data_IF_118165589725
#
_entry.id   IF_118165589725
#
_cell.length_a   1.000
_cell.length_b   1.000
_cell.length_c   1.000
_cell.angle_alpha   90.00
_cell.angle_beta   90.00
_cell.angle_gamma   90.00
#
_symmetry.space_group_name_H-M   'P 1'
#
loop_
_entity.id
_entity.type
_entity.pdbx_description
1 polymer ?
#
# COMPACT_ATOMS: atom_id res chain seq x y z
N UNK A 1 7.53 9.39 -13.19
CA UNK A 1 8.78 9.57 -13.10
C UNK A 1 9.30 7.78 -12.68
N UNK A 2 10.09 7.51 -13.63
CA UNK A 2 10.78 5.93 -13.22
C UNK A 2 11.68 6.47 -12.27
N UNK A 3 12.36 5.52 -11.06
CA UNK A 3 13.80 5.13 -10.35
C UNK A 3 13.63 3.70 -10.41
N UNK A 4 14.58 3.59 -10.63
CA UNK A 4 15.06 2.35 -10.68
C UNK A 4 15.97 1.79 -9.01
N UNK A 5 15.08 1.00 -8.20
CA UNK A 5 15.65 0.80 -7.55
C UNK A 5 16.79 0.18 -6.63
N UNK A 6 17.19 -1.31 -7.57
CA UNK A 6 18.45 -1.58 -8.04
C UNK A 6 19.40 -0.96 -7.06
N UNK A 7 19.95 0.41 -7.83
CA UNK A 7 20.90 1.29 -7.57
C UNK A 7 20.99 1.85 -5.66
N UNK A 8 19.53 2.24 -5.30
CA UNK A 8 19.57 2.01 -4.03
C UNK A 8 19.25 1.34 -2.93
N UNK A 9 19.39 -0.34 -3.81
CA UNK A 9 19.15 -1.06 -2.31
C UNK A 9 20.76 -1.39 -2.48
N UNK A 10 21.56 -1.61 -3.39
CA UNK A 10 22.96 -1.60 -4.18
C UNK A 10 23.65 -0.83 -2.68
N UNK A 11 23.17 0.67 -2.87
CA UNK A 11 23.89 1.42 -1.93
C UNK A 11 23.69 1.12 -0.73
N UNK A 12 22.09 1.13 -0.45
CA UNK A 12 21.88 0.79 1.15
C UNK A 12 22.63 -0.60 1.54
N UNK A 13 22.73 -1.62 0.97
CA UNK A 13 23.36 -2.75 1.17
C UNK A 13 24.97 -2.59 1.47
N UNK A 14 25.36 -1.63 0.40
CA UNK A 14 27.07 -1.23 0.73
C UNK A 14 27.07 -0.40 1.90
N UNK A 15 26.27 0.90 2.22
CA UNK A 15 26.82 1.67 3.05
C UNK A 15 26.34 0.59 4.53
N UNK A 16 25.39 -0.63 4.49
CA UNK A 16 25.18 -1.69 6.00
C UNK A 16 26.54 -2.19 5.87
N UNK A 17 27.21 -3.35 5.08
CA UNK A 17 28.37 -3.62 5.27
C UNK A 17 29.46 -2.86 5.81
N UNK A 18 29.75 -1.89 5.75
CA UNK A 18 30.36 -0.87 6.43
C UNK A 18 30.71 -1.74 7.98
N UNK A 19 29.67 -1.25 8.52
CA UNK A 19 29.67 -1.89 10.11
C UNK A 19 28.86 -3.05 9.92
N UNK A 20 28.45 -3.93 9.16
CA UNK A 20 28.27 -5.24 9.13
C UNK A 20 28.71 -6.36 8.12
N UNK A 21 29.97 -6.85 8.45
CA UNK A 21 30.27 -7.66 7.38
C UNK A 21 30.28 -8.46 7.15
N UNK A 22 29.64 -9.22 8.46
CA UNK A 22 29.00 -10.91 8.28
C UNK A 22 27.70 -10.55 7.81
N UNK A 23 27.16 -9.56 7.44
CA UNK A 23 25.82 -9.38 7.18
C UNK A 23 25.19 -8.78 6.31
N UNK A 24 26.54 -8.36 4.94
CA UNK A 24 26.38 -7.46 4.14
C UNK A 24 25.52 -7.72 3.33
N UNK A 25 24.75 -8.16 3.03
CA UNK A 25 23.40 -8.27 2.32
C UNK A 25 21.91 -8.08 3.29
N UNK A 26 21.62 -6.79 3.71
CA UNK A 26 20.83 -6.34 4.41
C UNK A 26 19.31 -6.47 3.88
N UNK A 27 19.08 -6.09 2.63
CA UNK A 27 17.72 -5.95 2.15
C UNK A 27 17.84 -7.64 1.09
N UNK A 28 17.63 -8.55 1.66
CA UNK A 28 17.24 -9.49 0.58
C UNK A 28 15.83 -10.14 -0.46
N UNK A 29 14.85 -8.91 -0.47
CA UNK A 29 14.06 -9.11 -1.31
C UNK A 29 13.33 -7.88 -1.05
N UNK A 30 12.58 -7.06 -2.26
CA UNK A 30 11.55 -6.02 -2.35
C UNK A 30 10.75 -6.59 -3.75
N UNK A 31 10.08 -5.44 -3.56
CA UNK A 31 8.91 -5.36 -5.21
C UNK A 31 9.17 -4.11 -5.80
N UNK A 32 9.17 -4.20 -7.27
CA UNK A 32 9.28 -3.16 -8.35
C UNK A 32 7.61 -2.51 -8.39
N UNK A 33 7.31 -1.91 -7.81
CA UNK A 33 5.84 -1.18 -7.98
C UNK A 33 5.94 0.18 -7.29
N UNK A 34 4.48 0.91 -7.51
CA UNK A 34 4.19 2.18 -6.89
C UNK A 34 4.56 2.47 -5.29
N UNK A 35 4.72 1.79 -4.71
CA UNK A 35 5.29 1.85 -3.40
C UNK A 35 7.17 0.93 -3.31
N UNK A 36 7.16 1.37 -2.05
CA UNK A 36 8.77 0.88 -1.61
C UNK A 36 8.26 -0.33 -0.58
N UNK A 37 8.71 -1.38 -1.01
CA UNK A 37 8.21 -2.90 -0.50
C UNK A 37 9.97 -3.59 0.43
N UNK A 38 10.66 -4.05 0.87
CA UNK A 38 11.48 -4.46 1.21
C UNK A 38 11.54 -5.30 2.73
N UNK A 39 12.10 -6.53 2.26
CA UNK A 39 12.55 -7.35 3.19
C UNK A 39 13.80 -7.99 3.58
N UNK A 40 14.14 -7.89 5.06
CA UNK A 40 15.50 -7.94 5.58
C UNK A 40 16.20 -8.97 6.17
N UNK A 41 17.51 -9.32 6.35
CA UNK A 41 18.02 -10.87 6.72
C UNK A 41 18.03 -10.48 8.33
N UNK A 42 18.37 -9.46 8.64
CA UNK A 42 18.18 -8.86 9.98
C UNK A 42 16.65 -7.49 10.05
N UNK A 43 15.69 -8.63 10.80
CA UNK A 43 14.42 -8.54 11.25
C UNK A 43 14.08 -7.18 12.91
N UNK A 44 15.39 -6.88 12.99
CA UNK A 44 15.72 -5.80 14.01
C UNK A 44 15.09 -4.57 13.97
N UNK A 45 14.80 -3.93 14.93
CA UNK A 45 14.03 -2.33 14.88
C UNK A 45 15.16 -1.46 14.53
N UNK A 46 16.79 -1.99 14.68
CA UNK A 46 17.53 -1.16 14.22
C UNK A 46 18.11 -1.26 12.63
N UNK A 47 17.90 -2.06 12.12
CA UNK A 47 18.25 -2.93 10.84
C UNK A 47 17.06 -1.93 9.65
N UNK A 48 15.78 -2.10 10.54
CA UNK A 48 14.28 -1.28 9.89
C UNK A 48 14.89 0.26 9.85
N UNK A 49 14.90 0.81 11.14
CA UNK A 49 14.98 2.40 10.94
C UNK A 49 16.57 2.64 10.30
N UNK A 50 17.88 1.99 10.22
CA UNK A 50 18.57 2.18 9.12
C UNK A 50 18.26 2.24 7.87
N UNK A 51 17.53 1.34 6.88
CA UNK A 51 17.21 1.38 5.97
C UNK A 51 15.59 2.41 6.09
N UNK A 52 14.97 2.59 6.58
CA UNK A 52 14.53 3.97 7.04
C UNK A 52 15.11 5.34 6.53
N UNK A 53 15.87 5.59 7.08
CA UNK A 53 16.78 6.40 7.49
C UNK A 53 17.91 6.91 6.18
N UNK A 54 18.42 6.03 5.91
CA UNK A 54 19.02 5.75 4.56
C UNK A 54 17.85 6.26 3.18
N UNK A 55 16.75 5.62 3.18
CA UNK A 55 15.70 6.17 1.57
C UNK A 55 15.36 7.50 2.18
N UNK A 56 14.93 7.89 3.15
CA UNK A 56 14.55 9.48 3.42
C UNK A 56 15.75 10.48 3.27
N UNK A 57 16.91 10.32 3.83
CA UNK A 57 18.13 11.44 3.37
C UNK A 57 19.06 11.43 2.40
N UNK A 58 18.65 10.10 0.98
CA UNK A 58 19.09 9.96 0.13
C UNK A 58 18.15 10.40 -1.18
N UNK A 59 18.54 11.19 -2.65
CA UNK A 59 17.81 10.87 -3.68
C UNK A 59 18.33 9.77 -4.24
N UNK A 60 17.65 9.48 -5.35
CA UNK A 60 17.78 8.75 -6.28
C UNK A 60 17.36 9.19 -7.90
N UNK A 61 18.17 8.74 -8.81
CA UNK A 61 17.98 9.20 -10.17
C UNK A 61 17.05 8.52 -10.78
N UNK A 62 16.26 8.97 -11.73
CA UNK A 62 15.03 8.22 -12.62
C UNK A 62 15.02 8.78 -13.74
N UNK A 63 14.05 9.00 -14.34
CA UNK A 63 13.17 9.46 -15.79
C UNK A 63 11.97 9.69 -15.80
N UNK A 64 12.07 11.54 -16.26
CA UNK A 64 10.57 11.52 -16.57
C UNK A 64 10.00 10.65 -17.73
N UNK A 65 8.45 11.06 -18.36
CA UNK A 65 7.70 10.77 -19.10
C UNK A 65 8.49 10.19 -20.26
N UNK A 66 9.15 11.55 -20.26
CA UNK A 66 9.86 11.66 -21.92
C UNK A 66 11.19 11.21 -21.93
N UNK A 67 12.01 10.28 -21.30
CA UNK A 67 13.17 9.99 -20.47
C UNK A 67 14.36 10.70 -20.39
N UNK A 68 13.65 11.75 -19.56
CA UNK A 68 14.67 12.87 -19.52
C UNK A 68 15.27 12.90 -18.05
N UNK A 69 16.77 12.48 -17.72
CA UNK A 69 16.66 12.10 -16.50
C UNK A 69 16.59 13.15 -15.54
N UNK A 70 16.12 12.57 -14.01
CA UNK A 70 15.82 13.55 -13.02
C UNK A 70 16.58 13.01 -11.64
N UNK A 71 16.66 14.05 -11.04
CA UNK A 71 16.80 13.44 -9.55
C UNK A 71 15.57 13.87 -8.43
N UNK A 72 15.22 12.46 -7.81
CA UNK A 72 14.00 12.97 -6.78
C UNK A 72 14.83 12.56 -5.26
N UNK A 73 14.24 13.90 -4.60
CA UNK A 73 14.56 13.50 -3.14
C UNK A 73 13.49 12.37 -2.04
N UNK A 74 14.32 11.94 -0.98
CA UNK A 74 13.72 10.84 -0.49
C UNK A 74 13.90 9.61 -0.93
N UNK A 75 14.69 9.20 -1.86
CA UNK A 75 14.42 7.96 -3.03
C UNK A 75 13.63 7.86 -3.47
N UNK A 76 12.42 9.05 -4.23
CA UNK A 76 10.94 9.03 -4.61
C UNK A 76 10.06 8.94 -3.45
N UNK A 77 9.93 9.12 -2.27
CA UNK A 77 9.61 8.93 -1.03
C UNK A 77 8.47 9.79 -0.39
N UNK A 78 7.16 9.61 0.08
CA UNK A 78 7.00 11.13 0.52
C UNK A 78 6.57 10.71 2.15
N UNK A 79 6.35 9.18 2.23
CA UNK A 79 6.08 8.75 3.36
C UNK A 79 6.56 7.43 3.86
N UNK A 80 7.34 7.09 5.04
CA UNK A 80 7.56 5.87 5.62
C UNK A 80 7.39 5.31 6.85
N UNK A 81 7.27 4.06 6.98
CA UNK A 81 7.06 3.05 8.08
C UNK A 81 8.25 2.01 8.34
N UNK A 82 8.62 1.20 9.24
CA UNK A 82 9.32 0.32 9.07
C UNK A 82 9.73 -0.24 10.54
N UNK A 83 10.07 -1.34 10.82
CA UNK A 83 9.90 -2.41 11.50
C UNK A 83 8.33 -2.16 12.62
N UNK A 84 8.43 -1.76 13.67
CA UNK A 84 6.94 -1.89 14.58
C UNK A 84 6.07 -0.88 13.53
N UNK A 85 6.48 0.09 12.72
CA UNK A 85 5.80 0.93 12.39
C UNK A 85 5.06 0.43 11.53
N UNK A 86 5.78 -0.10 10.64
CA UNK A 86 5.11 -0.98 9.19
C UNK A 86 3.80 -2.03 9.79
N UNK A 87 4.50 -3.27 10.72
CA UNK A 87 3.68 -4.09 10.96
C UNK A 87 1.85 -3.20 11.94
N UNK A 88 2.49 -2.25 12.36
CA UNK A 88 1.00 -1.32 12.75
C UNK A 88 0.30 -0.74 11.64
N UNK A 89 1.02 -0.49 10.37
CA UNK A 89 0.33 -0.01 9.69
C UNK A 89 -0.09 -0.95 8.72
N UNK A 90 -0.08 -2.29 8.56
CA UNK A 90 -0.73 -3.63 8.77
C UNK A 90 -1.58 -3.96 9.76
N UNK A 91 -1.85 -3.44 10.92
CA UNK A 91 -2.63 -4.12 12.38
C UNK A 91 -2.51 -5.55 12.05
N UNK A 92 -0.60 -6.05 12.23
CA UNK A 92 -0.50 -7.12 12.22
C UNK A 92 0.22 -7.26 13.96
N UNK A 93 0.59 -8.34 13.90
CA UNK A 93 1.88 -8.43 15.34
C UNK A 93 3.17 -8.23 15.08
N UNK A 94 4.13 -8.18 15.29
CA UNK A 94 5.78 -7.80 15.03
C UNK A 94 6.38 -8.69 14.84
N UNK A 95 5.62 -10.14 15.68
CA UNK A 95 6.56 -11.43 15.05
C UNK A 95 5.56 -12.16 13.80
N UNK A 96 4.57 -11.65 13.50
CA UNK A 96 4.01 -12.03 12.32
C UNK A 96 4.35 -12.53 11.07
N UNK A 97 5.42 -11.80 10.66
CA UNK A 97 6.26 -12.05 9.90
C UNK A 97 5.08 -12.38 8.16
N UNK A 98 4.55 -11.64 8.42
CA UNK A 98 2.99 -11.03 6.70
C UNK A 98 3.39 -9.68 6.56
N UNK A 99 4.31 -9.26 6.82
CA UNK A 99 4.52 -7.35 6.18
C UNK A 99 6.01 -7.19 6.15
N UNK A 100 6.00 -6.49 5.48
CA UNK A 100 7.29 -5.73 4.98
C UNK A 100 8.23 -5.26 6.23
N UNK A 101 9.28 -5.18 6.38
CA UNK A 101 10.59 -4.71 7.24
C UNK A 101 10.10 -3.00 7.20
N UNK A 102 10.69 -2.72 5.84
CA UNK A 102 10.22 -1.11 5.92
C UNK A 102 9.39 -1.62 4.22
N UNK A 103 8.12 -0.07 4.75
CA UNK A 103 7.17 0.18 3.78
C UNK A 103 7.11 1.71 3.40
N UNK A 104 6.81 1.81 2.69
CA UNK A 104 6.75 3.38 1.77
C UNK A 104 5.96 3.45 0.78
N UNK A 105 5.02 4.95 1.10
CA UNK A 105 4.63 5.41 -0.11
C UNK A 105 5.41 6.48 -1.03
N UNK A 106 5.52 6.39 -1.67
CA UNK A 106 6.47 7.22 -3.57
C UNK A 106 5.44 8.44 -3.68
N UNK A 107 6.35 9.50 -3.61
CA UNK A 107 5.79 11.06 -4.52
C UNK A 107 5.02 10.26 -5.30
N UNK A 108 3.74 11.31 -5.56
CA UNK A 108 2.87 10.92 -6.59
C UNK A 108 3.30 11.20 -8.13
N UNK A 109 2.93 10.48 -8.38
CA UNK A 109 3.66 10.06 -10.20
C UNK A 109 4.88 9.34 -10.15
N UNK A 110 5.54 9.00 -8.62
CA UNK A 110 7.20 8.55 -8.90
C UNK A 110 6.53 7.16 -8.91
N UNK A 111 7.45 6.18 -9.96
CA UNK A 111 7.10 4.44 -9.68
C UNK A 111 8.52 4.18 -10.24
N UNK A 112 8.60 2.74 -9.44
CA UNK A 112 10.08 1.99 -9.02
C UNK A 112 10.05 0.75 -10.06
N UNK A 113 10.69 1.04 -11.33
CA UNK A 113 10.43 0.50 -12.22
C UNK A 113 11.39 0.73 -13.35
N UNK A 114 11.48 -0.19 -14.30
CA UNK A 114 12.02 -0.24 -15.77
C UNK A 114 11.47 0.81 -16.59
N UNK A 115 12.43 1.30 -17.72
CA UNK A 115 11.51 2.54 -18.37
C UNK A 115 10.61 2.07 -19.32
N UNK A 116 10.48 1.03 -19.52
CA UNK A 116 9.46 0.35 -20.57
C UNK A 116 8.27 -0.02 -19.98
N UNK A 117 7.84 -0.08 -18.44
CA UNK A 117 6.76 0.32 -17.76
C UNK A 117 6.66 1.01 -17.44
N UNK A 118 5.03 2.18 -18.15
CA UNK A 118 4.67 3.35 -17.61
C UNK A 118 3.78 3.74 -16.69
N UNK A 119 3.30 2.66 -16.12
CA UNK A 119 2.10 2.85 -15.21
C UNK A 119 2.21 1.36 -14.39
N UNK A 120 1.68 1.23 -13.20
CA UNK A 120 2.09 0.42 -12.40
C UNK A 120 0.46 0.88 -11.17
N UNK A 121 -0.14 -0.04 -10.65
CA UNK A 121 -1.19 0.09 -9.41
C UNK A 121 -1.13 -0.67 -8.17
N UNK A 122 -1.62 -0.24 -6.78
CA UNK A 122 -0.90 -0.67 -5.71
C UNK A 122 -0.01 -0.18 -4.65
N UNK A 123 0.00 1.41 -5.16
CA UNK A 123 0.65 2.10 -4.26
C UNK A 123 -0.73 2.88 -3.64
N UNK A 124 -0.07 4.48 -2.84
CA UNK A 124 -1.61 4.60 -1.33
C UNK A 124 -2.16 6.04 -2.44
N UNK A 125 -1.65 6.32 -3.71
CA UNK A 125 -2.73 7.61 -3.99
C UNK A 125 -3.74 7.40 -4.23
N UNK A 126 -4.61 8.26 -4.60
CA UNK A 126 -6.19 8.41 -5.15
C UNK A 126 -6.36 7.35 -6.13
N UNK A 127 -5.73 7.95 -7.36
CA UNK A 127 -5.82 7.07 -8.58
C UNK A 127 -5.59 5.79 -8.46
N UNK A 128 -4.98 4.96 -7.29
CA UNK A 128 -4.79 3.74 -7.52
C UNK A 128 -5.70 3.14 -6.47
N UNK A 129 -6.28 4.08 -5.28
CA UNK A 129 -7.83 3.47 -4.81
C UNK A 129 -8.80 3.46 -4.80
N UNK A 130 -8.99 4.55 -5.75
CA UNK A 130 -10.34 5.08 -5.92
C UNK A 130 -11.36 4.19 -7.05
N UNK A 131 -12.09 3.52 -7.55
CA UNK A 131 -12.58 2.36 -8.13
C UNK A 131 -13.89 2.93 -8.00
N UNK A 132 -15.01 2.76 -9.33
CA UNK A 132 -16.22 2.95 -9.78
C UNK A 132 -16.94 1.56 -8.95
N UNK A 133 -17.86 2.01 -8.14
CA UNK A 133 -18.81 1.42 -7.62
C UNK A 133 -20.24 1.39 -8.12
N UNK A 134 -20.54 0.38 -9.13
CA UNK A 134 -22.02 0.56 -10.08
C UNK A 134 -22.98 -1.16 -9.22
N UNK A 135 -24.31 -0.41 -9.02
CA UNK A 135 -25.28 -1.58 -8.40
C UNK A 135 -26.18 -1.52 -9.33
N UNK A 136 -26.59 -2.79 -9.72
CA UNK A 136 -27.96 -3.12 -10.54
C UNK A 136 -28.60 -3.91 -9.86
N UNK A 137 -30.03 -3.88 -9.41
CA UNK A 137 -30.87 -4.70 -8.82
C UNK A 137 -32.23 -4.66 -8.93
N UNK A 138 -32.93 -5.40 -8.86
CA UNK A 138 -34.42 -5.47 -8.03
C UNK A 138 -34.79 -4.64 -7.19
N UNK A 139 -35.54 -3.69 -6.81
CA UNK A 139 -35.44 -2.78 -5.66
C UNK A 139 -34.40 -1.74 -5.64
N UNK A 140 -33.10 -1.61 -6.28
CA UNK A 140 -32.21 -0.95 -6.10
C UNK A 140 -33.02 0.63 -7.26
N UNK A 141 -32.88 1.56 -6.38
CA UNK A 141 -33.30 2.91 -7.18
C UNK A 141 -32.44 3.37 -7.99
N UNK A 142 -33.05 3.95 -9.34
CA UNK A 142 -31.36 4.92 -9.97
C UNK A 142 -31.35 6.15 -9.25
N UNK A 143 -29.81 6.07 -9.06
CA UNK A 143 -29.64 7.11 -8.09
C UNK A 143 -28.10 7.33 -8.05
N UNK A 144 -27.73 8.90 -7.77
CA UNK A 144 -25.61 8.75 -7.83
C UNK A 144 -25.73 9.17 -6.06
N UNK A 145 -24.39 8.57 -5.67
CA UNK A 145 -24.71 8.73 -4.52
C UNK A 145 -22.89 8.72 -4.50
N UNK A 146 -22.72 10.14 -3.84
CA UNK A 146 -21.38 10.66 -3.98
C UNK A 146 -20.90 10.96 -2.67
N UNK A 147 -21.24 10.16 -1.76
CA UNK A 147 -21.27 9.65 -0.23
C UNK A 147 -19.44 8.81 -0.38
N UNK A 148 -18.38 9.29 0.18
CA UNK A 148 -16.94 8.31 0.03
C UNK A 148 -17.89 6.92 0.78
N UNK A 149 -16.84 5.62 -0.16
CA UNK A 149 -17.51 4.65 0.28
C UNK A 149 -16.11 3.74 0.09
N UNK A 150 -16.06 2.22 0.81
CA UNK A 150 -14.70 1.42 0.55
C UNK A 150 -15.73 0.25 -0.16
N UNK A 151 -14.77 -0.67 -0.56
CA UNK A 151 -14.88 -1.88 -1.19
C UNK A 151 -15.11 -2.99 -0.82
N UNK A 152 -14.64 -2.53 0.92
CA UNK A 152 -15.10 -3.91 2.29
C UNK A 152 -16.40 -3.43 2.38
N UNK A 153 -17.31 -3.08 2.09
CA UNK A 153 -18.98 -2.12 2.35
C UNK A 153 -19.63 -3.42 1.47
N UNK A 154 -19.14 -3.94 0.46
CA UNK A 154 -20.00 -4.76 -0.57
C UNK A 154 -19.95 -5.79 -0.04
N UNK A 155 -19.22 -6.70 0.90
CA UNK A 155 -19.91 -7.80 0.91
C UNK A 155 -21.32 -7.91 2.00
N UNK A 156 -21.46 -6.85 3.31
CA UNK A 156 -22.55 -6.79 4.23
C UNK A 156 -23.05 -6.12 3.20
N UNK A 157 -23.10 -5.49 1.92
CA UNK A 157 -24.46 -5.13 1.21
C UNK A 157 -25.39 -5.84 0.12
N UNK A 158 -24.29 -6.73 -0.21
CA UNK A 158 -24.81 -7.90 -0.85
C UNK A 158 -25.53 -8.61 0.19
N UNK A 159 -24.95 -9.26 1.74
CA UNK A 159 -25.64 -9.70 2.42
C UNK A 159 -27.35 -9.40 3.10
N UNK A 160 -27.25 -8.42 3.18
CA UNK A 160 -28.32 -7.38 3.24
C UNK A 160 -29.71 -6.85 2.38
N UNK A 161 -29.04 -7.15 1.17
CA UNK A 161 -30.19 -7.02 -0.17
C UNK A 161 -30.29 -8.60 -0.27
N UNK A 162 -29.83 -9.91 0.15
CA UNK A 162 -30.73 -11.09 0.18
C UNK A 162 -31.35 -10.96 1.44
N UNK A 163 -31.26 -10.28 2.49
CA UNK A 163 -31.92 -10.45 3.33
C UNK A 163 -31.55 -11.32 4.61
N UNK A 164 -29.96 -11.31 4.60
CA UNK A 164 -29.35 -11.69 5.53
C UNK A 164 -28.86 -10.79 6.18
N UNK A 165 -28.39 -11.28 7.63
CA UNK A 165 -27.68 -10.58 8.98
C UNK A 165 -25.98 -10.13 8.32
N UNK A 166 -25.88 -9.08 7.92
CA UNK A 166 -24.13 -8.22 7.56
C UNK A 166 -23.50 -8.60 9.03
N UNK A 167 -24.01 -8.85 10.11
CA UNK A 167 -23.03 -9.25 11.50
C UNK A 167 -22.72 -10.67 11.35
N UNK A 168 -23.39 -11.59 10.18
CA UNK A 168 -22.66 -12.88 9.98
C UNK A 168 -21.19 -12.50 9.52
N UNK A 169 -20.73 -11.55 9.03
CA UNK A 169 -19.11 -11.18 8.72
C UNK A 169 -18.36 -11.11 9.74
N UNK A 170 -17.39 -11.92 9.99
CA UNK A 170 -16.21 -11.00 11.42
C UNK A 170 -15.90 -9.99 11.00
N UNK A 171 -16.07 -9.54 9.64
CA UNK A 171 -15.14 -8.29 9.31
C UNK A 171 -15.59 -7.09 9.83
N UNK A 172 -17.22 -7.01 9.41
CA UNK A 172 -18.40 -6.33 9.99
C UNK A 172 -18.26 -6.01 11.54
N UNK A 173 -17.95 -7.46 12.36
CA UNK A 173 -18.39 -7.59 13.67
C UNK A 173 -16.92 -6.82 14.31
N UNK A 174 -15.85 -6.81 13.26
CA UNK A 174 -14.32 -6.67 13.88
C UNK A 174 -13.86 -4.66 13.85
N UNK A 175 -14.10 -5.10 12.43
CA UNK A 175 -13.99 -3.31 11.87
C UNK A 175 -15.32 -2.51 11.83
N UNK A 176 -16.36 -2.60 12.25
CA UNK A 176 -18.21 -1.92 12.07
C UNK A 176 -17.94 -1.69 10.74
N UNK A 177 -17.37 -2.35 9.69
CA UNK A 177 -17.68 -1.94 7.85
C UNK A 177 -19.53 -2.17 8.09
N UNK A 178 -19.78 -1.07 7.37
CA UNK A 178 -21.55 -0.51 7.45
C UNK A 178 -21.70 -1.07 5.81
N UNK A 179 -23.35 -1.37 5.71
CA UNK A 179 -23.68 -1.55 4.13
C UNK A 179 -23.53 -0.05 3.34
N UNK A 180 -23.43 -0.21 2.11
CA UNK A 180 -24.10 0.61 1.38
C UNK A 180 -25.08 2.20 2.00
N UNK A 181 -24.83 2.56 1.40
CA UNK A 181 -25.48 4.05 1.00
C UNK A 181 -26.65 3.97 0.43
N UNK A 182 -28.40 4.44 1.12
CA UNK A 182 -28.79 4.58 -0.11
C UNK A 182 -29.33 3.30 -0.66
N UNK A 183 -28.77 1.55 -0.10
CA UNK A 183 -29.31 0.04 -1.17
C UNK A 183 -29.97 -0.34 0.28
N UNK A 184 -30.11 0.12 1.21
CA UNK A 184 -31.33 -0.72 2.39
C UNK A 184 -32.78 -0.79 1.86
N UNK A 185 -32.95 -2.03 1.49
CA UNK A 185 -34.76 -2.77 0.87
C UNK A 185 -35.41 -1.96 1.99
N UNK A 186 -36.25 -1.27 1.54
CA UNK A 186 -37.68 -1.41 2.31
C UNK A 186 -38.36 -2.47 3.17
N UNK A 187 -37.77 -2.16 4.52
CA UNK A 187 -38.64 -3.24 5.16
C UNK A 187 -40.16 -3.68 4.75
N UNK A 188 -40.27 -4.51 4.54
CA UNK A 188 -41.84 -4.96 4.15
C UNK A 188 -42.22 -5.77 5.48
N UNK A 189 -42.84 -4.39 6.55
CA UNK A 189 -43.59 -4.57 7.53
C UNK A 189 -44.33 -5.66 7.19
N UNK A 190 -44.25 -6.79 7.37
CA UNK A 190 -45.81 -7.83 7.36
C UNK A 190 -46.62 -7.70 8.51
#
# INVERSE_FOLDING_TARGET
MTVKDGPIVDAINAAWAQSHPSNAKLIVAGTDDDLWQSYLSDNSQTADDFVKAYLWNHSAQGLDAGGTPVTVQHSGLSQLWAGKDAANFFGVAVDSGHYPDVFGEVQEGVIYSGPTKLAEHGGMNTGDRHVLMVIDGSGVPAQVNSAPVETTQVAPTILAALGLDPSSLTAVQKEGTQVLPGIIGSRRDN
#
